data_IF_845260417391
#
_entry.id   IF_845260417391
#
_cell.length_a   1.000
_cell.length_b   1.000
_cell.length_c   1.000
_cell.angle_alpha   90.00
_cell.angle_beta   90.00
_cell.angle_gamma   90.00
#
_symmetry.space_group_name_H-M   'P 1'
#
loop_
_entity.id
_entity.type
_entity.pdbx_description
1 polymer ?
#
# COMPACT_ATOMS: atom_id res chain seq x y z
N UNK A 1 -4.23 -15.07 3.88
CA UNK A 1 -5.20 -14.74 3.54
C UNK A 1 -6.27 -14.31 4.81
N UNK A 2 -5.95 -14.85 6.05
CA UNK A 2 -6.64 -15.20 7.14
C UNK A 2 -7.11 -13.55 7.72
N UNK A 3 -6.08 -12.41 7.36
CA UNK A 3 -5.92 -11.20 7.64
C UNK A 3 -7.34 -10.51 7.33
N UNK A 4 -7.21 -10.79 5.95
CA UNK A 4 -8.30 -9.81 5.03
C UNK A 4 -9.62 -10.71 5.24
N UNK A 5 -9.70 -11.50 5.71
CA UNK A 5 -11.09 -12.37 6.10
C UNK A 5 -11.42 -12.01 6.98
N UNK A 6 -10.80 -12.01 8.32
CA UNK A 6 -11.18 -11.30 9.50
C UNK A 6 -11.58 -10.00 9.34
N UNK A 7 -10.89 -8.88 8.60
CA UNK A 7 -11.12 -7.71 8.41
C UNK A 7 -12.47 -7.52 8.02
N UNK A 8 -12.53 -8.53 6.61
CA UNK A 8 -14.03 -8.19 5.96
C UNK A 8 -15.03 -8.39 6.48
N UNK A 9 -14.95 -9.81 7.36
CA UNK A 9 -15.90 -10.31 8.59
C UNK A 9 -16.40 -9.16 9.68
N UNK A 10 -15.25 -8.52 10.11
CA UNK A 10 -15.60 -7.38 10.82
C UNK A 10 -16.38 -6.25 10.23
N UNK A 11 -15.64 -5.70 9.33
CA UNK A 11 -16.39 -4.53 8.21
C UNK A 11 -17.82 -5.25 8.27
N UNK A 12 -18.48 -6.01 7.56
CA UNK A 12 -19.85 -6.87 7.23
C UNK A 12 -20.67 -6.77 9.17
N UNK A 13 -19.73 -7.43 9.73
CA UNK A 13 -20.87 -7.48 11.00
C UNK A 13 -20.95 -5.71 11.77
N UNK A 14 -20.06 -4.77 11.66
CA UNK A 14 -19.67 -3.76 11.79
C UNK A 14 -21.44 -2.65 11.33
N UNK A 15 -20.71 -2.57 10.19
CA UNK A 15 -21.83 -2.20 8.77
C UNK A 15 -22.60 -3.14 8.29
N UNK A 16 -23.68 -3.65 8.32
CA UNK A 16 -24.37 -4.79 7.43
C UNK A 16 -25.07 -3.99 6.58
N UNK A 17 -25.70 -2.87 7.17
CA UNK A 17 -26.24 -2.13 5.52
C UNK A 17 -25.76 -1.24 4.60
N UNK A 18 -24.29 -1.07 4.65
CA UNK A 18 -23.14 -0.32 4.26
C UNK A 18 -23.19 -0.68 2.32
N UNK A 19 -23.55 0.34 1.71
CA UNK A 19 -23.62 -0.12 0.48
C UNK A 19 -22.13 0.81 -0.06
N UNK A 20 -21.29 1.00 0.49
CA UNK A 20 -20.27 1.47 0.41
C UNK A 20 -19.05 0.08 -0.44
N UNK A 21 -18.51 0.42 -1.53
CA UNK A 21 -18.08 -0.22 -2.55
C UNK A 21 -16.45 -0.58 -2.12
N UNK A 22 -15.88 0.53 -0.98
CA UNK A 22 -14.51 0.57 -0.63
C UNK A 22 -14.37 -0.67 -0.21
N UNK A 23 -13.02 -0.94 0.07
CA UNK A 23 -12.43 -1.60 1.22
C UNK A 23 -12.21 -1.44 2.56
N UNK A 24 -11.58 0.15 2.80
CA UNK A 24 -11.38 0.47 3.44
C UNK A 24 -12.50 1.28 4.20
N UNK A 25 -13.29 1.47 5.14
CA UNK A 25 -14.74 2.10 5.90
C UNK A 25 -14.35 2.59 7.02
N UNK A 26 -14.67 3.99 7.07
CA UNK A 26 -14.44 4.40 8.55
C UNK A 26 -16.61 4.74 8.46
N UNK A 27 -16.60 5.23 10.06
CA UNK A 27 -18.02 5.40 10.36
C UNK A 27 -18.36 6.46 9.44
N UNK A 28 -18.08 7.48 9.38
CA UNK A 28 -18.26 8.49 8.40
C UNK A 28 -18.33 8.06 7.00
N UNK A 29 -17.68 7.67 6.14
CA UNK A 29 -18.19 6.30 4.94
C UNK A 29 -18.64 5.42 5.12
N UNK A 30 -19.60 4.84 6.10
CA UNK A 30 -20.30 3.96 6.08
C UNK A 30 -21.50 4.01 5.67
N UNK A 31 -22.08 5.23 5.34
CA UNK A 31 -23.03 5.83 5.03
C UNK A 31 -23.15 6.25 3.37
N UNK A 32 -21.85 6.83 3.10
CA UNK A 32 -21.70 6.96 1.96
C UNK A 32 -21.13 6.00 0.59
N UNK A 33 -21.18 6.55 -0.70
CA UNK A 33 -20.29 5.80 -1.52
C UNK A 33 -18.96 6.24 -1.36
N UNK A 34 -18.47 7.16 -0.97
CA UNK A 34 -17.20 7.82 -1.07
C UNK A 34 -16.02 6.96 -0.21
N UNK A 35 -14.45 6.86 -0.43
CA UNK A 35 -13.58 5.97 -0.19
C UNK A 35 -13.09 7.23 1.19
N UNK A 36 -12.66 6.49 2.12
CA UNK A 36 -12.22 6.89 3.60
C UNK A 36 -10.88 7.73 2.94
N UNK A 37 -10.62 9.24 3.60
CA UNK A 37 -9.49 10.25 3.16
C UNK A 37 -8.17 9.70 3.50
N UNK A 38 -7.34 10.33 2.49
CA UNK A 38 -5.88 10.20 2.52
C UNK A 38 -5.42 10.51 4.28
N UNK A 39 -5.91 11.04 4.68
CA UNK A 39 -6.00 11.18 6.65
C UNK A 39 -5.99 10.66 7.18
N UNK A 40 -6.82 9.86 7.07
CA UNK A 40 -7.51 8.44 7.90
C UNK A 40 -6.17 7.50 7.50
N UNK A 41 -6.16 7.08 6.20
CA UNK A 41 -5.05 5.93 6.21
C UNK A 41 -3.36 6.36 6.71
N UNK A 42 -3.51 7.62 7.04
CA UNK A 42 -2.12 8.53 7.23
C UNK A 42 -1.94 8.03 9.11
N UNK A 43 -3.47 8.66 9.42
CA UNK A 43 -3.91 8.02 10.72
C UNK A 43 -3.53 7.02 11.16
N UNK A 44 -4.19 5.89 10.48
CA UNK A 44 -3.98 3.83 10.87
C UNK A 44 -2.71 3.60 10.92
N UNK A 45 -2.05 4.22 9.98
CA UNK A 45 -0.38 3.78 9.97
C UNK A 45 0.37 4.23 11.42
N UNK A 46 -0.07 5.42 11.93
CA UNK A 46 1.09 6.10 13.33
C UNK A 46 2.01 7.52 12.54
N UNK A 47 2.61 7.76 13.65
CA UNK A 47 3.03 8.87 13.36
C UNK A 47 4.92 8.70 12.87
N UNK A 48 5.20 7.56 12.57
CA UNK A 48 6.45 6.92 11.68
C UNK A 48 6.21 6.76 10.66
N UNK A 49 5.00 6.43 9.87
CA UNK A 49 4.97 5.58 9.32
C UNK A 49 4.29 6.00 8.07
N UNK A 50 4.54 5.97 6.92
CA UNK A 50 3.55 7.27 5.65
C UNK A 50 2.99 5.75 4.77
N UNK A 51 1.85 6.17 3.77
CA UNK A 51 1.90 5.04 2.53
C UNK A 51 3.08 5.00 2.12
N UNK A 52 3.94 6.43 1.75
CA UNK A 52 5.02 6.34 0.44
C UNK A 52 6.22 6.04 1.37
N UNK A 53 6.81 6.24 2.42
CA UNK A 53 7.74 5.16 3.06
C UNK A 53 7.33 3.57 2.96
N UNK A 54 6.07 2.96 3.05
CA UNK A 54 5.97 1.73 2.89
C UNK A 54 6.00 1.22 1.55
N UNK A 55 5.67 2.04 0.25
CA UNK A 55 6.31 1.74 -1.05
C UNK A 55 7.58 2.14 -1.43
N UNK A 56 8.28 3.16 -0.93
CA UNK A 56 9.30 3.05 -1.02
C UNK A 56 10.83 2.09 -0.52
N UNK A 57 10.05 1.49 0.77
CA UNK A 57 10.47 0.73 1.11
C UNK A 57 10.62 -1.18 0.43
N UNK A 58 9.36 -1.15 -0.25
CA UNK A 58 8.73 -2.48 -0.79
C UNK A 58 9.67 -2.68 -2.38
N UNK A 59 10.04 -1.21 -2.84
CA UNK A 59 10.75 -0.86 -3.93
C UNK A 59 11.84 -1.67 -3.63
N UNK A 60 12.80 -0.95 -2.51
CA UNK A 60 13.65 -1.40 -2.34
C UNK A 60 14.20 -3.09 -2.00
N UNK A 61 12.99 -3.47 -1.49
CA UNK A 61 13.04 -4.58 -1.15
C UNK A 61 13.22 -5.81 -2.34
N UNK A 62 12.33 -5.30 -3.47
CA UNK A 62 12.16 -6.47 -4.35
C UNK A 62 13.44 -5.70 -5.42
N UNK A 63 13.78 -4.37 -5.43
CA UNK A 63 15.17 -4.15 -6.34
C UNK A 63 16.27 -5.41 -5.79
N UNK A 64 16.44 -5.86 -4.57
CA UNK A 64 17.28 -6.25 -3.56
C UNK A 64 17.08 -8.26 -4.15
N UNK A 65 16.12 -8.17 -4.08
CA UNK A 65 15.28 -9.65 -4.21
C UNK A 65 15.61 -10.36 -5.61
N UNK A 66 15.59 -8.98 -6.73
CA UNK A 66 15.94 -9.29 -7.84
C UNK A 66 17.43 -9.07 -8.41
N UNK A 67 18.46 -8.73 -7.44
CA UNK A 67 19.94 -8.56 -8.04
C UNK A 67 19.63 -7.12 -8.82
N UNK A 68 18.91 -6.26 -8.91
CA UNK A 68 19.02 -4.93 -9.42
C UNK A 68 18.39 -5.16 -10.93
N UNK A 69 17.32 -5.84 -11.06
CA UNK A 69 16.38 -5.47 -12.09
C UNK A 69 16.11 -4.70 -12.17
N UNK A 70 16.17 -3.90 -12.76
CA UNK A 70 15.04 -2.50 -13.11
C UNK A 70 13.84 -2.96 -13.78
N UNK A 71 13.69 -4.02 -14.81
CA UNK A 71 12.27 -4.19 -15.63
C UNK A 71 11.34 -5.05 -14.54
N UNK A 72 11.73 -5.76 -13.65
CA UNK A 72 11.01 -6.07 -12.50
C UNK A 72 10.45 -5.44 -11.61
N UNK A 73 10.92 -4.61 -11.45
CA UNK A 73 10.30 -2.83 -10.50
C UNK A 73 9.40 -2.50 -11.49
N UNK A 74 9.85 -1.96 -12.96
CA UNK A 74 9.06 -1.40 -13.30
C UNK A 74 7.50 -2.47 -13.95
N UNK A 75 7.90 -3.84 -14.02
CA UNK A 75 6.35 -4.43 -14.20
C UNK A 75 5.99 -4.52 -13.13
N UNK A 76 5.98 -4.22 -11.45
CA UNK A 76 5.51 -4.85 -10.36
C UNK A 76 4.81 -4.07 -9.62
N UNK A 77 5.80 -2.53 -10.46
CA UNK A 77 4.86 -1.13 -9.72
C UNK A 77 4.56 -0.17 -10.59
N UNK A 78 4.49 -0.47 -11.47
CA UNK A 78 4.29 0.05 -12.63
C UNK A 78 5.01 1.67 -12.29
N UNK A 79 6.08 1.80 -12.27
CA UNK A 79 7.54 2.57 -12.20
C UNK A 79 7.81 2.87 -13.47
N UNK A 80 8.25 3.96 -13.89
CA UNK A 80 8.84 4.63 -15.03
C UNK A 80 10.51 4.13 -14.87
N UNK A 81 11.12 3.95 -16.04
CA UNK A 81 12.19 3.09 -16.10
C UNK A 81 13.02 3.92 -15.30
N UNK A 82 13.35 5.27 -15.02
CA UNK A 82 13.99 6.64 -14.70
C UNK A 82 14.05 6.04 -13.42
N UNK A 83 12.81 5.56 -12.56
CA UNK A 83 12.17 6.15 -11.29
C UNK A 83 13.02 4.41 -10.77
N UNK A 84 12.48 3.23 -11.44
CA UNK A 84 13.23 2.26 -10.94
C UNK A 84 14.72 2.05 -10.98
N UNK A 85 15.61 2.35 -11.90
CA UNK A 85 17.10 2.67 -12.09
C UNK A 85 17.42 3.52 -10.76
N UNK A 86 16.39 4.49 -10.20
CA UNK A 86 17.02 4.79 -8.75
C UNK A 86 17.15 4.41 -7.93
N UNK A 87 15.97 3.08 -7.56
CA UNK A 87 16.13 2.12 -6.51
C UNK A 87 17.38 1.04 -6.73
N UNK A 88 17.50 0.57 -8.02
CA UNK A 88 18.46 -0.65 -8.02
C UNK A 88 19.52 0.14 -7.84
N UNK A 89 19.76 1.19 -8.38
CA UNK A 89 21.56 1.84 -8.07
C UNK A 89 21.79 1.80 -6.74
N UNK A 90 20.82 1.63 -5.63
CA UNK A 90 21.17 1.35 -4.44
C UNK A 90 22.02 -0.05 -4.03
N UNK A 91 21.84 -0.98 -5.10
CA UNK A 91 22.49 -2.39 -4.67
C UNK A 91 24.25 -2.15 -4.71
N UNK A 92 24.66 -1.14 -5.46
CA UNK A 92 25.64 -0.94 -5.67
C UNK A 92 26.97 0.04 -5.30
N UNK A 93 25.96 0.22 -4.69
CA UNK A 93 26.76 1.59 -2.90
C UNK A 93 26.48 1.36 -1.81
N UNK A 94 26.31 -0.39 -1.46
CA UNK A 94 26.52 -1.27 -0.43
C UNK A 94 27.96 -1.54 -0.34
N UNK A 95 28.95 -0.81 0.73
CA UNK A 95 30.19 -1.55 1.13
C UNK A 95 30.35 -2.87 1.01
#
# INVERSE_FOLDING_TARGET
MERLTAYLEHRSQRWPATTNPHLFIHFRTATSDRPVGTLWINRTLGPALTPRRLREDRYLDEAHATAGDAKALTCLFDLSTKAAQRYTRTLWHSP
#
